data_IF_525077467659
#
_entry.id   IF_525077467659
#
_cell.length_a   1.000
_cell.length_b   1.000
_cell.length_c   1.000
_cell.angle_alpha   90.00
_cell.angle_beta   90.00
_cell.angle_gamma   90.00
#
_symmetry.space_group_name_H-M   'P 1'
#
loop_
_entity.id
_entity.type
_entity.pdbx_description
1 polymer ?
#
# COMPACT_ATOMS: atom_id res chain seq x y z
N UNK A 1 -23.26 -11.84 3.02
CA UNK A 1 -22.28 -12.89 3.23
C UNK A 1 -21.15 -12.03 2.95
N UNK A 2 -20.21 -12.09 4.45
CA UNK A 2 -18.85 -11.85 4.82
C UNK A 2 -18.00 -11.53 3.43
N UNK A 3 -17.37 -10.76 3.45
CA UNK A 3 -16.41 -10.50 2.41
C UNK A 3 -15.42 -11.19 2.30
N UNK A 4 -15.04 -11.92 0.68
CA UNK A 4 -13.38 -12.92 1.14
C UNK A 4 -12.25 -11.95 1.05
N UNK A 5 -11.19 -12.10 2.07
CA UNK A 5 -9.97 -11.87 1.84
C UNK A 5 -9.33 -11.57 0.53
N UNK A 6 -8.70 -10.85 0.30
CA UNK A 6 -8.24 -10.17 -0.61
C UNK A 6 -6.83 -11.08 -0.94
N UNK A 7 -7.04 -11.61 -2.01
CA UNK A 7 -6.02 -12.42 -2.67
C UNK A 7 -4.31 -12.36 -2.20
N UNK A 8 -4.17 -10.91 -2.45
CA UNK A 8 -2.73 -10.63 -2.27
C UNK A 8 -2.67 -9.67 -1.11
N UNK A 9 -2.92 -10.26 0.15
CA UNK A 9 -2.89 -9.99 2.07
C UNK A 9 -1.89 -11.19 1.58
N UNK A 10 -0.86 -10.94 2.63
CA UNK A 10 0.61 -11.79 3.19
C UNK A 10 -0.93 -13.24 3.89
N UNK A 11 -0.39 -14.04 3.47
CA UNK A 11 -1.49 -15.71 4.35
C UNK A 11 -0.95 -15.61 5.64
N UNK A 12 -1.59 -16.27 6.80
CA UNK A 12 -1.11 -16.36 7.95
C UNK A 12 -0.03 -16.85 8.29
N UNK A 13 0.79 -17.88 7.37
CA UNK A 13 2.10 -18.70 7.20
C UNK A 13 3.21 -18.02 6.64
N UNK A 14 3.05 -17.10 6.26
CA UNK A 14 3.91 -15.58 5.85
C UNK A 14 4.76 -15.26 7.26
N UNK A 15 3.60 -15.23 8.30
CA UNK A 15 4.54 -14.61 9.48
C UNK A 15 4.84 -16.02 10.56
N UNK A 16 4.69 -17.19 10.31
CA UNK A 16 4.86 -18.34 11.05
C UNK A 16 6.53 -18.43 10.58
N UNK A 17 6.89 -17.68 9.47
CA UNK A 17 8.88 -17.78 8.90
C UNK A 17 9.39 -18.18 10.11
N UNK A 18 10.65 -18.21 9.68
CA UNK A 18 11.45 -18.44 11.01
C UNK A 18 12.33 -16.55 10.87
N UNK A 19 12.06 -16.24 12.71
CA UNK A 19 12.58 -15.20 13.22
C UNK A 19 13.31 -14.13 12.34
N UNK A 20 13.64 -13.11 11.83
CA UNK A 20 14.27 -12.68 10.97
C UNK A 20 15.47 -12.37 11.96
N UNK A 21 16.80 -11.96 11.44
CA UNK A 21 18.12 -11.26 12.59
C UNK A 21 18.65 -10.29 11.75
N UNK A 22 19.73 -10.03 12.80
CA UNK A 22 20.56 -8.88 11.72
C UNK A 22 21.22 -9.30 10.30
N UNK A 23 21.77 -10.48 10.37
CA UNK A 23 22.49 -10.96 9.53
C UNK A 23 21.70 -11.46 8.08
N UNK A 24 20.09 -11.73 8.34
CA UNK A 24 18.80 -12.04 7.55
C UNK A 24 17.70 -11.50 7.85
N UNK A 25 18.13 -9.99 7.32
CA UNK A 25 16.78 -9.26 7.90
C UNK A 25 15.57 -9.37 7.43
N UNK A 26 14.74 -9.44 7.61
CA UNK A 26 12.84 -8.69 6.68
C UNK A 26 13.53 -7.85 5.76
N UNK A 27 13.16 -7.87 4.53
CA UNK A 27 13.38 -6.96 3.70
C UNK A 27 12.06 -6.13 2.89
N UNK A 28 11.76 -5.33 4.06
CA UNK A 28 10.15 -4.44 3.53
C UNK A 28 10.26 -2.93 3.07
N UNK A 29 9.64 -3.23 1.70
CA UNK A 29 9.10 -2.28 1.02
C UNK A 29 8.15 -1.03 1.55
N UNK A 30 8.44 -0.04 2.35
CA UNK A 30 7.64 1.08 2.53
C UNK A 30 7.25 2.57 1.67
N UNK A 31 5.60 2.73 1.57
CA UNK A 31 5.79 4.17 1.23
C UNK A 31 6.34 5.25 2.21
N UNK A 32 7.31 6.21 1.05
CA UNK A 32 8.28 7.10 1.33
C UNK A 32 7.95 7.84 2.42
N UNK A 33 6.29 8.22 2.36
CA UNK A 33 5.79 8.95 3.35
C UNK A 33 5.37 8.67 4.77
N UNK A 34 5.57 7.35 4.79
CA UNK A 34 5.13 6.54 6.35
C UNK A 34 6.52 6.56 6.52
N UNK A 35 7.56 6.46 5.64
CA UNK A 35 9.03 6.52 6.17
C UNK A 35 9.77 8.07 6.89
N UNK A 36 8.92 8.93 7.14
CA UNK A 36 9.10 9.99 7.57
C UNK A 36 10.00 11.02 6.69
N UNK A 37 9.54 10.63 4.69
CA UNK A 37 9.80 11.54 3.90
C UNK A 37 8.62 12.47 3.08
N UNK A 38 9.21 13.86 3.05
CA UNK A 38 8.31 14.53 2.58
C UNK A 38 7.76 14.49 0.93
N UNK A 39 7.36 13.75 0.67
CA UNK A 39 6.65 13.23 -0.61
C UNK A 39 5.09 13.11 -0.61
N UNK A 40 4.37 13.73 0.39
CA UNK A 40 3.53 13.85 0.12
C UNK A 40 2.88 15.04 -1.34
N UNK A 41 1.47 14.89 -1.36
CA UNK A 41 0.88 16.06 -2.68
C UNK A 41 1.56 17.61 -2.03
N UNK A 42 1.58 17.50 -0.62
CA UNK A 42 2.15 19.33 -0.67
C UNK A 42 3.22 18.83 0.16
N UNK A 43 4.05 18.15 0.25
CA UNK A 43 5.44 17.69 0.89
C UNK A 43 5.16 17.26 2.00
N UNK A 44 4.19 16.98 2.89
CA UNK A 44 4.24 16.94 3.96
C UNK A 44 4.48 15.30 3.98
N UNK A 45 4.68 14.73 5.32
CA UNK A 45 4.48 13.38 5.48
C UNK A 45 3.26 12.69 5.83
N UNK A 46 3.46 11.71 5.33
CA UNK A 46 1.70 10.89 5.99
C UNK A 46 1.83 10.66 7.15
N UNK A 47 3.36 10.53 8.12
CA UNK A 47 3.50 9.56 9.06
C UNK A 47 4.00 9.91 10.40
N UNK A 48 3.14 10.37 10.88
CA UNK A 48 3.78 10.58 12.55
C UNK A 48 2.85 8.80 12.71
N UNK A 49 3.17 7.94 11.97
CA UNK A 49 2.65 6.09 12.93
C UNK A 49 4.26 5.73 13.41
N UNK A 50 4.21 6.44 13.96
CA UNK A 50 5.43 6.34 15.65
C UNK A 50 5.54 5.03 16.02
N UNK A 51 4.77 3.94 16.43
CA UNK A 51 4.79 2.61 16.44
C UNK A 51 4.81 2.24 15.01
N UNK A 52 4.81 2.41 13.88
CA UNK A 52 5.07 1.61 12.89
C UNK A 52 6.69 1.98 12.60
N UNK A 53 7.15 3.43 12.83
CA UNK A 53 8.68 3.29 12.73
C UNK A 53 9.40 2.74 13.65
N UNK A 54 9.33 3.05 14.82
CA UNK A 54 10.17 2.62 16.12
C UNK A 54 10.28 1.16 15.96
N UNK A 55 9.24 -0.22 15.41
CA UNK A 55 10.29 -1.20 14.64
C UNK A 55 10.24 -1.97 13.72
N UNK A 56 10.29 -0.66 12.73
CA UNK A 56 10.57 -0.60 11.29
C UNK A 56 12.28 -0.67 11.35
N UNK A 57 13.10 0.34 12.20
CA UNK A 57 14.05 0.79 12.06
C UNK A 57 15.29 -0.48 13.18
N UNK A 58 14.86 -1.29 13.37
CA UNK A 58 15.04 -2.37 13.47
C UNK A 58 16.40 -3.07 13.05
N UNK A 59 17.66 -3.51 13.54
CA UNK A 59 18.42 -4.76 12.93
C UNK A 59 17.89 -6.15 11.97
N UNK A 60 16.89 -6.24 12.82
CA UNK A 60 16.32 -7.26 11.71
C UNK A 60 15.13 -6.76 10.84
N UNK A 61 15.48 -5.84 10.92
CA UNK A 61 14.46 -5.09 8.96
C UNK A 61 15.43 -4.70 8.09
N UNK A 62 15.48 -4.66 6.80
CA UNK A 62 15.83 -3.61 6.28
C UNK A 62 14.90 -2.95 5.17
N UNK A 63 14.74 -1.43 5.48
CA UNK A 63 13.88 -0.80 4.86
C UNK A 63 13.89 0.27 3.15
N UNK A 64 13.21 -0.63 2.26
CA UNK A 64 13.21 0.71 1.14
C UNK A 64 12.51 0.97 1.20
N UNK A 65 12.36 2.61 1.00
CA UNK A 65 11.73 3.64 0.85
C UNK A 65 11.20 4.33 -0.68
N UNK A 66 10.42 4.30 -1.13
CA UNK A 66 9.71 4.60 -2.48
C UNK A 66 8.78 5.31 -2.21
N UNK A 67 8.48 6.33 -3.28
CA UNK A 67 7.08 7.25 -3.14
C UNK A 67 7.24 6.78 -4.90
N UNK A 68 6.42 6.15 -5.40
CA UNK A 68 5.85 6.35 -7.05
C UNK A 68 5.44 7.36 -7.89
N UNK A 69 4.65 8.03 -6.99
CA UNK A 69 4.04 9.49 -7.36
C UNK A 69 5.66 10.81 -7.35
N UNK A 70 5.89 10.88 -6.39
CA UNK A 70 6.74 11.43 -6.30
C UNK A 70 8.03 11.49 -7.30
N UNK A 71 8.41 10.16 -7.46
CA UNK A 71 9.37 10.18 -8.65
C UNK A 71 9.34 10.13 -9.98
N UNK A 72 8.20 10.19 -10.43
CA UNK A 72 7.11 10.46 -11.24
C UNK A 72 7.23 12.17 -11.70
N UNK A 73 6.60 12.79 -10.70
CA UNK A 73 5.82 13.89 -10.54
C UNK A 73 6.40 15.25 -9.62
N UNK A 74 6.86 14.68 -9.04
CA UNK A 74 7.93 15.45 -7.86
C UNK A 74 6.72 15.59 -6.85
N UNK A 75 7.53 16.99 -5.97
CA UNK A 75 6.88 17.53 -4.87
C UNK A 75 6.81 18.91 -5.01
N UNK A 76 6.02 19.43 -4.71
CA UNK A 76 4.76 19.91 -4.61
C UNK A 76 3.85 19.19 -5.70
N UNK A 77 2.82 18.89 -6.23
CA UNK A 77 2.03 18.37 -6.98
C UNK A 77 0.69 17.97 -6.62
N UNK A 78 -0.02 17.76 -7.89
CA UNK A 78 -1.67 17.61 -7.64
C UNK A 78 -2.02 15.90 -7.24
N UNK A 79 -2.96 15.75 -6.92
CA UNK A 79 -3.41 14.31 -6.58
C UNK A 79 -3.95 13.48 -7.92
N UNK A 80 -3.38 12.65 -7.88
CA UNK A 80 -4.23 11.66 -9.38
C UNK A 80 -4.63 10.55 -7.91
N UNK A 81 -6.37 10.12 -9.17
CA UNK A 81 -6.94 9.36 -8.88
C UNK A 81 -7.28 7.96 -10.23
N UNK A 82 -7.83 6.94 -9.73
CA UNK A 82 -7.88 6.40 -10.38
C UNK A 82 -9.71 6.50 -10.98
N UNK A 83 -9.64 6.15 -12.88
CA UNK A 83 -11.06 6.86 -13.47
C UNK A 83 -11.08 5.11 -13.95
N UNK A 84 -12.38 4.69 -13.93
CA UNK A 84 -13.07 3.37 -14.74
C UNK A 84 -12.50 2.23 -14.46
N UNK A 85 -11.63 2.65 -13.53
CA UNK A 85 -11.48 0.60 -12.63
C UNK A 85 -10.01 1.04 -11.78
N UNK A 86 -9.40 0.21 -10.89
CA UNK A 86 -8.21 0.10 -10.37
C UNK A 86 -6.80 -0.09 -10.39
N UNK A 87 -6.11 -0.41 -9.91
CA UNK A 87 -4.51 -0.26 -10.70
C UNK A 87 -4.03 -1.36 -11.42
N UNK A 88 -5.02 -2.48 -11.33
CA UNK A 88 -4.73 -3.53 -12.28
C UNK A 88 -5.38 -2.97 -13.24
N UNK A 89 -6.18 -2.62 -13.71
CA UNK A 89 -7.00 -1.94 -14.47
C UNK A 89 -5.80 -0.70 -15.70
N UNK A 90 -5.50 0.10 -14.70
CA UNK A 90 -4.64 1.29 -15.36
C UNK A 90 -3.44 0.29 -15.69
N UNK A 91 -2.69 -0.41 -15.15
CA UNK A 91 -2.05 -1.21 -15.87
C UNK A 91 -2.26 -2.23 -16.86
N UNK A 92 -3.27 -2.46 -16.80
CA UNK A 92 -3.83 -2.89 -17.83
C UNK A 92 -4.18 -1.93 -19.19
N UNK A 93 -3.96 -1.09 -19.23
CA UNK A 93 -4.74 -0.02 -20.60
C UNK A 93 -6.43 0.15 -20.53
N UNK A 94 -7.33 -0.50 -19.09
CA UNK A 94 -8.52 -0.21 -19.23
C UNK A 94 -8.88 1.01 -18.10
N UNK A 95 -8.15 1.21 -17.46
CA UNK A 95 -8.28 2.81 -16.68
C UNK A 95 -7.52 3.80 -16.87
N UNK A 96 -7.65 4.90 -16.16
CA UNK A 96 -6.55 5.98 -16.46
C UNK A 96 -6.01 6.15 -15.03
N UNK A 97 -5.32 6.82 -14.74
CA UNK A 97 -4.58 7.77 -13.46
C UNK A 97 -4.88 8.74 -14.04
N UNK A 98 -5.91 9.99 -13.92
CA UNK A 98 -6.41 11.66 -13.87
C UNK A 98 -5.55 12.67 -12.72
N UNK A 99 -5.42 13.76 -12.82
CA UNK A 99 -4.80 14.29 -11.71
C UNK A 99 -6.48 15.16 -11.35
N UNK A 100 -6.00 15.99 -10.39
CA UNK A 100 -7.26 17.00 -10.00
C UNK A 100 -7.92 17.90 -10.85
N UNK A 101 -7.27 18.36 -11.99
CA UNK A 101 -7.71 19.24 -12.87
C UNK A 101 -7.94 18.60 -14.58
N UNK A 102 -8.32 16.81 -14.00
CA UNK A 102 -8.73 16.25 -15.29
C UNK A 102 -7.58 16.11 -16.18
N UNK A 103 -5.90 16.71 -15.84
CA UNK A 103 -4.86 16.09 -16.90
C UNK A 103 -4.80 14.64 -16.83
N UNK A 104 -4.27 13.53 -17.78
CA UNK A 104 -3.71 12.27 -17.70
C UNK A 104 -2.50 12.40 -16.87
N UNK A 105 -2.58 11.77 -16.02
CA UNK A 105 -0.69 11.18 -15.98
C UNK A 105 -0.48 9.51 -15.96
N UNK A 106 -1.53 9.18 -16.39
CA UNK A 106 -1.36 7.34 -16.51
C UNK A 106 -0.09 7.00 -17.08
N UNK A 107 0.58 7.76 -17.75
CA UNK A 107 1.83 7.27 -17.96
C UNK A 107 3.01 7.08 -17.05
N UNK A 108 3.01 8.40 -16.71
CA UNK A 108 3.86 8.71 -15.59
C UNK A 108 3.58 7.88 -13.91
N UNK A 109 2.37 7.30 -13.55
CA UNK A 109 1.79 6.38 -12.44
C UNK A 109 2.41 5.23 -13.18
N UNK A 110 1.98 4.75 -14.20
CA UNK A 110 2.64 3.09 -15.12
C UNK A 110 4.28 3.35 -14.50
N UNK A 111 4.72 4.28 -14.76
CA UNK A 111 6.36 4.52 -15.18
C UNK A 111 7.11 4.42 -13.71
N UNK A 112 6.42 5.54 -12.71
CA UNK A 112 6.43 5.12 -11.37
C UNK A 112 6.25 3.66 -10.82
N UNK A 113 5.03 2.59 -10.58
CA UNK A 113 5.08 2.09 -10.38
C UNK A 113 5.86 0.82 -10.87
N UNK A 114 6.02 0.91 -12.21
CA UNK A 114 7.34 -0.33 -12.69
C UNK A 114 8.64 0.14 -11.78
N UNK A 115 9.21 1.32 -11.68
CA UNK A 115 9.72 1.67 -11.27
C UNK A 115 9.93 0.77 -9.70
N UNK A 116 9.14 1.31 -8.88
CA UNK A 116 8.96 0.59 -7.69
C UNK A 116 8.92 -0.93 -7.79
N UNK A 117 8.07 -1.18 -8.37
CA UNK A 117 8.22 -3.26 -8.97
C UNK A 117 9.66 -3.56 -9.16
N UNK A 118 10.50 -3.04 -9.86
CA UNK A 118 12.05 -3.21 -10.01
C UNK A 118 12.70 -3.33 -8.95
N UNK A 119 12.78 -2.00 -8.37
CA UNK A 119 13.39 -2.04 -7.21
C UNK A 119 12.85 -2.67 -5.91
N UNK A 120 12.06 -3.72 -6.07
CA UNK A 120 12.02 -3.79 -5.00
C UNK A 120 12.08 -5.74 -5.37
N UNK A 121 11.88 -6.10 -6.52
CA UNK A 121 13.10 -7.24 -7.11
C UNK A 121 14.16 -7.03 -6.84
N UNK A 122 15.18 -5.92 -7.57
CA UNK A 122 16.10 -6.16 -6.93
C UNK A 122 16.86 -5.74 -5.79
N UNK A 123 16.15 -5.62 -4.85
CA UNK A 123 16.18 -5.51 -3.16
C UNK A 123 16.00 -7.02 -2.84
N UNK A 124 14.74 -7.36 -3.05
CA UNK A 124 14.59 -8.72 -2.77
C UNK A 124 13.74 -8.59 -1.68
N UNK A 125 12.95 -7.71 -2.06
CA UNK A 125 11.37 -7.17 -1.05
C UNK A 125 10.82 -8.27 -0.94
N UNK A 126 10.14 -8.74 0.67
CA UNK A 126 9.71 -9.84 0.88
C UNK A 126 7.92 -9.14 1.39
N UNK A 127 7.97 -7.79 1.72
CA UNK A 127 6.76 -7.73 1.88
C UNK A 127 6.60 -5.72 1.81
N UNK A 128 5.59 -5.85 1.19
CA UNK A 128 5.41 -4.07 1.11
C UNK A 128 4.47 -3.61 2.31
N UNK A 129 4.67 -2.32 2.97
CA UNK A 129 4.08 -1.63 3.77
C UNK A 129 3.72 -0.17 2.85
N UNK A 130 2.24 0.05 2.55
CA UNK A 130 2.02 0.94 1.75
C UNK A 130 0.90 2.15 2.14
N UNK A 131 1.08 3.03 1.73
CA UNK A 131 -0.20 4.41 2.19
C UNK A 131 -1.02 3.80 1.77
N UNK A 132 -2.79 3.51 2.73
CA UNK A 132 -3.72 3.18 1.99
C UNK A 132 -4.86 4.43 1.33
N UNK A 133 -5.55 3.76 0.52
CA UNK A 133 -6.45 4.44 -0.06
C UNK A 133 -5.84 5.64 -1.13
N UNK A 134 -5.01 5.73 -1.46
CA UNK A 134 -3.88 6.42 -2.60
C UNK A 134 -4.21 5.69 -3.62
N UNK A 135 -3.95 6.51 -4.84
CA UNK A 135 -4.35 5.85 -6.20
C UNK A 135 -3.12 4.87 -6.62
N UNK A 136 -2.22 5.43 -6.13
CA UNK A 136 -0.45 4.53 -6.25
C UNK A 136 -0.44 3.46 -5.39
N UNK A 137 -0.71 3.75 -3.96
CA UNK A 137 -0.17 2.98 -2.70
C UNK A 137 -1.40 1.81 -2.27
N UNK A 138 -2.39 2.21 -2.48
CA UNK A 138 -4.10 1.77 -1.75
C UNK A 138 -3.41 0.33 -1.61
N UNK A 139 -4.02 -0.79 -1.04
CA UNK A 139 -3.74 -2.16 -0.81
C UNK A 139 -5.33 -2.83 -1.28
N UNK A 140 -6.15 -2.47 -0.60
CA UNK A 140 -7.45 -2.62 -0.44
C UNK A 140 -8.10 -2.15 -1.31
N UNK A 141 -8.37 -0.74 -0.90
CA UNK A 141 -9.42 -0.09 -1.33
C UNK A 141 -8.70 1.47 -1.86
N UNK A 142 -9.18 2.01 -3.30
CA UNK A 142 -8.89 3.02 -3.54
C UNK A 142 -10.04 4.24 -4.02
N UNK A 143 -9.89 5.66 -4.13
CA UNK A 143 -11.29 6.36 -5.24
C UNK A 143 -11.23 6.04 -6.30
N UNK A 144 -12.96 5.75 -6.77
CA UNK A 144 -13.05 5.42 -8.00
C UNK A 144 -13.46 7.18 -8.85
N UNK A 145 -12.86 7.55 -9.45
CA UNK A 145 -12.90 9.02 -9.98
C UNK A 145 -12.38 9.81 -8.84
N UNK A 146 -12.25 11.11 -8.58
CA UNK A 146 -12.05 11.72 -8.06
C UNK A 146 -12.41 12.08 -6.75
N UNK A 147 -11.18 12.14 -5.73
CA UNK A 147 -11.58 12.01 -4.12
C UNK A 147 -11.93 13.65 -4.03
N UNK A 148 -12.03 14.29 -4.76
CA UNK A 148 -12.25 15.87 -4.78
C UNK A 148 -13.89 16.10 -4.96
N UNK A 149 -14.62 14.79 -5.55
CA UNK A 149 -16.17 14.72 -6.41
C UNK A 149 -16.77 15.02 -4.56
N UNK A 150 -18.43 15.76 -4.37
CA UNK A 150 -18.78 16.05 -3.92
C UNK A 150 -19.42 14.16 -3.33
N UNK A 151 -19.75 13.60 -3.91
CA UNK A 151 -20.16 12.07 -4.05
C UNK A 151 -19.46 11.25 -4.26
N UNK A 152 -17.80 10.83 -2.71
CA UNK A 152 -16.62 10.10 -3.22
C UNK A 152 -16.95 8.62 -3.68
N UNK A 153 -16.68 7.89 -4.41
CA UNK A 153 -16.97 6.44 -4.47
C UNK A 153 -15.42 6.31 -4.10
N UNK A 154 -15.84 5.11 -3.25
CA UNK A 154 -14.28 3.73 -3.28
C UNK A 154 -14.71 2.83 -4.34
N UNK A 155 -13.80 2.10 -4.60
CA UNK A 155 -13.52 1.23 -5.38
C UNK A 155 -12.77 -0.19 -4.54
N UNK A 156 -12.99 -1.35 -4.68
CA UNK A 156 -12.22 -2.61 -4.00
C UNK A 156 -10.99 -2.56 -4.97
N UNK A 157 -9.59 -2.72 -4.40
CA UNK A 157 -8.56 -2.93 -5.21
C UNK A 157 -7.35 -2.37 -5.17
N UNK A 158 -6.22 -2.37 -5.49
CA UNK A 158 -5.20 -1.86 -5.31
C UNK A 158 -5.01 -0.84 -6.06
N UNK A 159 -4.21 0.22 -5.77
CA UNK A 159 -3.72 1.77 -6.39
C UNK A 159 -2.59 0.95 -7.67
N UNK A 160 -2.23 1.94 -8.60
CA UNK A 160 -0.97 1.03 -9.56
C UNK A 160 0.12 0.28 -8.98
N UNK A 161 0.71 1.06 -8.23
CA UNK A 161 2.47 0.38 -7.58
C UNK A 161 2.11 -0.59 -6.49
N UNK A 162 0.59 -0.46 -6.24
CA UNK A 162 0.64 -1.88 -5.34
C UNK A 162 0.44 -3.00 -6.20
N UNK A 163 -0.67 -2.25 -6.99
CA UNK A 163 -1.01 -3.37 -8.15
C UNK A 163 0.09 -4.24 -8.97
N UNK A 164 1.23 -3.25 -9.29
CA UNK A 164 2.38 -3.86 -10.04
C UNK A 164 3.72 -5.10 -8.75
N UNK A 165 3.42 -4.46 -7.89
CA UNK A 165 4.05 -5.43 -6.49
C UNK A 165 3.40 -6.70 -6.30
N UNK A 166 1.93 -6.41 -5.97
CA UNK A 166 1.15 -7.68 -6.17
C UNK A 166 1.39 -8.81 -7.40
N UNK A 167 1.40 -8.16 -8.51
CA UNK A 167 1.60 -9.06 -10.03
C UNK A 167 2.44 -9.92 -9.47
N UNK A 168 4.37 -9.02 -8.88
CA UNK A 168 5.32 -9.54 -9.28
C UNK A 168 5.43 -10.24 -7.61
N UNK A 169 4.56 -10.98 -7.21
CA UNK A 169 4.18 -12.23 -6.29
C UNK A 169 4.47 -11.17 -4.65
N UNK A 170 4.67 -10.02 -4.27
CA UNK A 170 5.43 -9.30 -3.34
C UNK A 170 3.87 -9.03 -2.74
N UNK A 171 3.52 -9.96 -1.32
CA UNK A 171 2.44 -9.22 -0.37
C UNK A 171 2.59 -7.92 -0.19
N UNK A 172 1.44 -7.12 0.11
CA UNK A 172 0.86 -5.65 0.29
C UNK A 172 0.14 -5.60 1.27
N UNK A 173 0.21 -4.93 2.08
CA UNK A 173 -0.38 -4.50 3.37
C UNK A 173 -0.42 -3.00 2.94
N UNK A 174 -1.15 -2.43 4.39
CA UNK A 174 -1.72 -1.13 4.49
C UNK A 174 -0.87 -0.76 6.09
N UNK A 175 -0.94 0.52 6.48
CA UNK A 175 -0.71 1.43 7.82
C UNK A 175 -1.97 1.10 8.75
N UNK A 176 -3.24 0.43 7.82
CA UNK A 176 -4.15 0.50 8.60
C UNK A 176 -4.83 -1.21 8.33
N UNK A 177 -3.97 -1.95 8.39
CA UNK A 177 -3.70 -3.40 8.62
C UNK A 177 -3.47 -4.15 9.79
N UNK A 178 -4.25 -3.65 10.69
CA UNK A 178 -3.76 -3.53 12.49
C UNK A 178 -3.57 -4.48 12.60
N UNK A 179 -4.45 -6.08 11.98
CA UNK A 179 -3.49 -7.57 12.68
C UNK A 179 -2.77 -8.13 11.66
N UNK A 180 -2.42 -7.68 10.56
CA UNK A 180 -1.11 -8.14 9.59
C UNK A 180 0.52 -7.32 10.66
N UNK A 181 0.11 -6.04 10.74
CA UNK A 181 0.82 -5.18 11.67
C UNK A 181 1.68 -5.84 12.69
N UNK A 182 0.28 -6.49 13.43
CA UNK A 182 0.76 -6.66 14.81
C UNK A 182 1.37 -8.07 14.87
N UNK A 183 0.88 -8.90 13.37
CA UNK A 183 1.72 -10.31 13.41
C UNK A 183 3.18 -9.96 13.05
N UNK A 184 3.34 -9.29 12.07
CA UNK A 184 4.58 -8.47 11.74
C UNK A 184 5.61 -7.96 12.99
N UNK A 185 4.74 -7.68 13.96
CA UNK A 185 5.51 -7.15 15.27
C UNK A 185 5.83 -8.46 16.07
N UNK A 186 4.67 -9.03 16.30
CA UNK A 186 5.06 -10.96 17.18
C UNK A 186 5.96 -11.59 16.39
N UNK A 187 6.70 -11.40 15.15
CA UNK A 187 6.88 -12.05 13.87
C UNK A 187 8.87 -11.48 14.54
N UNK A 188 8.94 -10.43 14.70
CA UNK A 188 9.75 -9.54 15.19
C UNK A 188 10.51 -9.94 16.62
N UNK A 189 9.66 -9.53 17.18
CA UNK A 189 9.45 -9.76 18.80
C UNK A 189 9.95 -11.66 19.54
N UNK A 190 9.61 -12.27 18.52
CA UNK A 190 9.23 -13.50 19.03
C UNK A 190 8.07 -14.23 20.02
N UNK A 191 6.74 -13.21 20.07
CA UNK A 191 5.97 -13.34 20.12
C UNK A 191 4.81 -13.49 19.94
N UNK A 192 3.71 -14.05 20.42
CA UNK A 192 2.38 -14.42 19.83
C UNK A 192 1.18 -13.79 20.71
N UNK A 193 1.06 -12.61 20.22
CA UNK A 193 -0.23 -12.34 21.23
C UNK A 193 -1.67 -12.00 20.77
N UNK A 194 -2.61 -12.63 21.55
CA UNK A 194 -3.86 -12.83 21.21
C UNK A 194 -4.83 -11.44 20.88
N UNK A 195 -5.22 -10.79 19.83
CA UNK A 195 -5.71 -9.64 19.93
C UNK A 195 -6.96 -10.06 18.54
N UNK A 196 -7.99 -9.14 19.09
CA UNK A 196 -9.00 -9.09 17.99
C UNK A 196 -8.89 -7.70 17.16
N UNK A 197 -7.58 -7.29 16.78
CA UNK A 197 -7.42 -6.25 15.44
C UNK A 197 -7.48 -7.10 14.56
N UNK A 198 -8.29 -6.18 13.65
CA UNK A 198 -8.81 -6.46 12.41
C UNK A 198 -7.69 -5.91 11.09
N UNK A 199 -7.90 -6.48 9.78
CA UNK A 199 -7.12 -5.67 9.27
C UNK A 199 -8.37 -4.63 8.24
N UNK A 200 -7.73 -3.55 7.13
CA UNK A 200 -8.64 -2.81 6.96
C UNK A 200 -9.86 -3.23 6.24
N UNK A 201 -9.88 -4.38 5.56
CA UNK A 201 -10.81 -4.96 4.99
C UNK A 201 -12.05 -5.74 5.58
N UNK A 202 -11.50 -5.85 7.05
CA UNK A 202 -12.31 -6.42 7.95
C UNK A 202 -12.94 -5.70 8.91
N UNK A 203 -12.74 -4.09 8.40
CA UNK A 203 -13.07 -3.42 9.34
C UNK A 203 -14.41 -3.03 8.90
N UNK A 204 -15.77 -2.63 10.10
CA UNK A 204 -17.13 -2.16 9.39
C UNK A 204 -17.65 -1.47 8.39
N UNK A 205 -16.80 -0.03 8.35
CA UNK A 205 -16.79 0.51 7.27
C UNK A 205 -16.78 -0.51 5.88
N UNK A 206 -15.21 -0.53 5.98
CA UNK A 206 -15.59 -1.32 4.75
C UNK A 206 -16.58 -2.32 4.24
N UNK A 207 -16.47 -3.64 5.02
CA UNK A 207 -17.78 -4.38 4.89
C UNK A 207 -18.89 -3.77 4.60
N UNK A 208 -19.53 -2.71 5.47
CA UNK A 208 -20.23 -2.10 5.17
C UNK A 208 -20.60 -0.87 3.83
N UNK A 209 -19.56 -0.40 3.66
CA UNK A 209 -19.45 0.36 2.28
C UNK A 209 -20.15 -0.54 1.01
N UNK A 210 -19.38 -2.08 1.05
CA UNK A 210 -18.72 -2.53 -0.10
C UNK A 210 -20.19 -4.06 -0.22
N UNK A 211 -20.74 -4.05 1.07
CA UNK A 211 -21.58 -5.31 1.08
C UNK A 211 -23.06 -4.81 -0.20
N UNK A 212 -23.45 -4.11 -0.84
CA UNK A 212 -24.29 -3.37 -1.63
C UNK A 212 -23.65 -3.20 -2.70
N UNK A 213 -22.60 -2.58 -3.05
CA UNK A 213 -21.39 -2.54 -4.43
C UNK A 213 -20.76 -3.30 -4.78
N UNK A 214 -20.68 -3.48 -6.58
CA UNK A 214 -20.17 -4.68 -7.20
C UNK A 214 -19.46 -4.05 -7.38
#
# INVERSE_FOLDING_TARGET
MPMERPVHLPLPKFFQRPRPTAERPLVVMLSACLGGIGCGVDGSTNGDHATLRSWLVRPEVRLVKFCPEHFSFGTPRMTPDSHGGNGFDVLDGKARSLAEDGSDWTEGMIKGAETMREMALHEGVELAILMDMSGACGSTVTYLGSRFAEDKVYQQGPGVAAAALIRAGIPVISQRDDRSLRMLRDLLDGTHTLSDERDHWEKEWYQSYFAHRP
#
